data_IF_516725845413
#
_entry.id   IF_516725845413
#
_cell.length_a   1.000
_cell.length_b   1.000
_cell.length_c   1.000
_cell.angle_alpha   90.00
_cell.angle_beta   90.00
_cell.angle_gamma   90.00
#
_symmetry.space_group_name_H-M   'P 1'
#
loop_
_entity.id
_entity.type
_entity.pdbx_description
1 polymer ?
#
# COMPACT_ATOMS: atom_id res chain seq x y z
N UNK A 1 32.40 24.88 10.74
CA UNK A 1 31.85 24.59 9.56
C UNK A 1 31.75 22.84 8.88
N UNK A 2 32.49 21.91 9.91
CA UNK A 2 33.02 20.71 9.10
C UNK A 2 31.46 19.46 9.68
N UNK A 3 30.84 20.54 10.87
CA UNK A 3 30.08 19.55 11.25
C UNK A 3 28.98 19.49 10.87
N UNK A 4 28.74 21.11 10.18
CA UNK A 4 27.19 21.25 9.51
C UNK A 4 27.09 20.77 8.33
N UNK A 5 28.30 20.68 7.21
CA UNK A 5 28.65 19.72 6.26
C UNK A 5 27.96 18.63 6.22
N UNK A 6 28.46 17.70 7.63
CA UNK A 6 28.34 16.55 7.97
C UNK A 6 26.60 16.37 8.52
N UNK A 7 26.38 16.97 8.55
CA UNK A 7 24.87 17.27 9.34
C UNK A 7 23.61 17.29 7.83
N UNK A 8 24.31 18.21 7.14
CA UNK A 8 23.93 18.35 5.40
C UNK A 8 24.14 16.80 4.83
N UNK A 9 25.27 16.51 5.15
CA UNK A 9 25.54 15.03 4.26
C UNK A 9 24.20 13.92 4.68
N UNK A 10 24.53 13.79 6.04
CA UNK A 10 23.26 12.68 6.63
C UNK A 10 21.81 13.00 6.09
N UNK A 11 21.62 14.11 5.70
CA UNK A 11 20.13 14.89 6.04
C UNK A 11 19.86 13.89 4.14
N UNK A 12 20.99 14.20 3.43
CA UNK A 12 20.59 14.08 2.01
C UNK A 12 20.85 12.77 1.54
N UNK A 13 21.43 11.89 2.79
CA UNK A 13 21.16 10.19 2.38
C UNK A 13 20.11 9.75 3.11
N UNK A 14 19.45 10.07 3.76
CA UNK A 14 18.16 9.81 4.27
C UNK A 14 16.89 9.75 3.01
N UNK A 15 17.23 10.65 2.27
CA UNK A 15 16.07 11.08 1.11
C UNK A 15 16.17 10.04 0.01
N UNK A 16 17.09 9.26 -0.08
CA UNK A 16 17.17 8.10 -0.82
C UNK A 16 16.08 6.94 -0.84
N UNK A 17 15.70 6.92 0.31
CA UNK A 17 14.78 5.74 0.39
C UNK A 17 13.07 5.46 -0.65
N UNK A 18 13.46 5.38 -1.44
CA UNK A 18 12.38 5.19 -2.78
C UNK A 18 11.80 4.09 -1.95
N UNK A 19 11.18 3.87 -1.22
CA UNK A 19 9.68 3.00 -0.93
C UNK A 19 9.26 2.46 -2.79
N UNK A 20 9.71 1.40 -2.99
CA UNK A 20 9.32 1.15 -4.71
C UNK A 20 8.09 0.63 -3.14
N UNK A 21 6.55 0.97 -3.40
CA UNK A 21 5.34 -0.21 -3.32
C UNK A 21 5.01 -0.47 -4.44
N UNK A 22 4.55 -1.95 -3.96
CA UNK A 22 4.95 -3.36 -4.48
C UNK A 22 3.46 -3.24 -4.97
N UNK A 23 3.10 -2.41 -5.82
CA UNK A 23 1.18 -2.40 -6.22
C UNK A 23 0.95 -3.61 -6.47
N UNK A 24 -0.06 -4.36 -5.84
CA UNK A 24 -0.51 -5.14 -5.80
C UNK A 24 -1.16 -5.56 -7.51
N UNK A 25 -0.13 -5.93 -8.09
CA UNK A 25 -0.77 -6.42 -9.87
C UNK A 25 -1.59 -7.73 -9.65
N UNK A 26 -2.57 -7.72 -10.77
CA UNK A 26 -3.23 -8.92 -10.70
C UNK A 26 -2.30 -10.39 -11.56
N UNK A 27 -1.33 -9.82 -12.05
CA UNK A 27 -0.25 -10.93 -11.90
C UNK A 27 0.58 -11.30 -11.34
N UNK A 28 1.02 -10.33 -10.40
CA UNK A 28 1.78 -10.89 -9.06
C UNK A 28 0.95 -11.92 -7.84
N UNK A 29 1.87 -12.98 -7.61
CA UNK A 29 1.53 -13.89 -6.79
C UNK A 29 2.32 -13.02 -5.56
N UNK A 30 1.60 -13.37 -4.05
CA UNK A 30 2.99 -13.77 -3.23
C UNK A 30 3.34 -15.15 -3.24
N UNK A 31 4.26 -15.03 -2.72
CA UNK A 31 5.49 -16.41 -2.33
C UNK A 31 4.91 -17.55 -1.56
N UNK A 32 3.95 -16.77 -0.80
CA UNK A 32 2.95 -17.33 0.14
C UNK A 32 1.98 -18.65 -0.75
N UNK A 33 1.35 -18.05 -1.78
CA UNK A 33 1.09 -18.77 -3.00
C UNK A 33 1.67 -19.68 -3.79
N UNK A 34 2.62 -19.39 -4.18
CA UNK A 34 3.64 -20.56 -4.47
C UNK A 34 3.10 -21.99 -4.48
N UNK A 35 3.20 -23.16 -5.52
CA UNK A 35 2.66 -24.44 -5.08
C UNK A 35 1.38 -24.80 -4.71
N UNK A 36 0.37 -24.01 -4.23
CA UNK A 36 -0.94 -23.75 -3.98
C UNK A 36 -2.10 -24.03 -5.14
N UNK A 37 -2.76 -25.17 -4.83
CA UNK A 37 -3.65 -25.93 -5.76
C UNK A 37 -4.75 -24.35 -6.01
N UNK A 38 -4.86 -23.61 -7.00
CA UNK A 38 -6.38 -22.98 -7.38
C UNK A 38 -7.42 -23.35 -7.68
N UNK A 39 -9.01 -22.67 -7.54
CA UNK A 39 -9.70 -23.31 -8.64
C UNK A 39 -9.98 -22.43 -9.61
N UNK A 40 -10.31 -22.94 -10.59
CA UNK A 40 -10.46 -22.18 -12.28
C UNK A 40 -11.54 -22.46 -13.00
N UNK A 41 -12.13 -21.20 -12.94
CA UNK A 41 -13.56 -21.08 -13.40
C UNK A 41 -13.28 -20.16 -15.09
N UNK A 42 -14.14 -20.43 -15.77
CA UNK A 42 -14.45 -19.74 -17.46
C UNK A 42 -16.07 -18.78 -17.41
N UNK A 43 -15.73 -17.92 -17.26
CA UNK A 43 -16.79 -16.76 -17.16
C UNK A 43 -16.78 -15.46 -18.66
N UNK A 44 -17.43 -14.95 -18.24
CA UNK A 44 -18.30 -13.90 -19.39
C UNK A 44 -18.59 -12.43 -18.68
N UNK A 45 -17.33 -11.31 -18.75
CA UNK A 45 -17.68 -9.99 -18.15
C UNK A 45 -19.30 -9.47 -18.60
N UNK A 46 -19.95 -9.58 -17.82
CA UNK A 46 -21.56 -9.01 -17.68
C UNK A 46 -21.91 -7.38 -17.34
N UNK A 47 -20.84 -6.78 -17.00
CA UNK A 47 -20.58 -5.30 -16.35
C UNK A 47 -19.05 -5.19 -15.72
N UNK A 48 -19.01 -3.90 -16.23
CA UNK A 48 -17.75 -3.40 -15.53
C UNK A 48 -17.93 -1.99 -15.04
N UNK A 49 -17.96 -1.62 -13.37
CA UNK A 49 -18.15 -0.25 -12.75
C UNK A 49 -16.45 0.38 -12.22
N UNK A 50 -16.21 1.52 -12.75
CA UNK A 50 -14.96 1.69 -11.87
C UNK A 50 -16.07 2.38 -10.54
N UNK A 51 -15.13 2.18 -9.24
CA UNK A 51 -14.67 1.95 -8.07
C UNK A 51 -13.24 2.89 -7.75
N UNK A 52 -14.05 3.52 -6.45
CA UNK A 52 -12.71 4.27 -5.54
C UNK A 52 -11.90 3.25 -4.75
N UNK A 53 -11.01 2.63 -4.29
CA UNK A 53 -10.50 2.34 -3.73
C UNK A 53 -9.95 3.21 -2.32
N UNK A 54 -10.47 2.94 -1.06
CA UNK A 54 -10.02 4.07 -0.34
C UNK A 54 -8.38 3.17 0.11
N UNK A 55 -7.19 3.62 -0.17
CA UNK A 55 -5.79 3.48 0.03
C UNK A 55 -5.72 3.22 1.71
N UNK A 56 -4.62 2.25 1.90
CA UNK A 56 -4.77 1.59 3.34
C UNK A 56 -3.74 2.69 4.06
N UNK A 57 -4.25 2.61 5.27
CA UNK A 57 -3.44 3.78 6.06
C UNK A 57 -2.50 2.84 7.03
N UNK A 58 -2.50 1.52 6.99
CA UNK A 58 -1.63 1.05 8.22
C UNK A 58 -0.22 1.15 8.28
N UNK A 59 0.31 1.10 6.70
CA UNK A 59 1.82 0.82 7.19
C UNK A 59 2.56 2.36 6.61
N UNK A 60 1.68 3.46 6.01
CA UNK A 60 2.18 4.68 6.21
C UNK A 60 2.19 5.44 7.47
N UNK A 61 1.14 5.32 8.33
CA UNK A 61 0.85 5.72 9.42
C UNK A 61 2.10 5.20 10.91
N UNK A 62 2.20 3.91 10.65
CA UNK A 62 3.56 3.22 11.30
C UNK A 62 4.49 3.88 11.32
N UNK A 63 5.18 3.89 9.61
CA UNK A 63 6.66 4.28 9.10
C UNK A 63 6.52 5.81 9.17
N UNK A 64 5.58 6.45 9.15
CA UNK A 64 5.86 7.98 9.56
C UNK A 64 5.73 8.07 11.30
N UNK A 65 5.10 7.03 12.00
CA UNK A 65 5.21 7.35 13.36
C UNK A 65 6.57 7.20 13.70
N UNK A 66 6.90 6.32 13.34
CA UNK A 66 8.71 5.66 13.62
C UNK A 66 9.74 6.50 13.15
N UNK A 67 9.52 7.14 11.92
CA UNK A 67 10.65 7.87 11.64
C UNK A 67 9.99 9.41 12.71
N UNK A 68 8.64 9.64 12.21
CA UNK A 68 8.54 11.09 13.24
C UNK A 68 9.18 10.70 14.75
N UNK A 69 8.74 9.91 15.41
CA UNK A 69 9.32 9.58 16.31
C UNK A 69 10.75 9.47 16.78
N UNK A 70 11.40 9.12 15.98
CA UNK A 70 13.14 8.97 16.13
C UNK A 70 13.76 10.63 15.94
N UNK A 71 12.65 11.37 14.58
CA UNK A 71 13.51 12.69 14.75
C UNK A 71 13.00 13.81 15.75
N UNK A 72 11.52 13.13 16.17
CA UNK A 72 10.76 14.15 17.44
C UNK A 72 12.11 14.00 18.70
N UNK A 73 12.41 12.59 18.83
CA UNK A 73 13.17 12.55 20.25
C UNK A 73 14.39 12.91 20.20
N UNK A 74 15.16 12.76 18.79
CA UNK A 74 16.28 13.36 18.80
C UNK A 74 16.40 15.01 18.65
N UNK A 75 15.39 15.45 18.20
CA UNK A 75 15.25 16.82 18.07
C UNK A 75 15.04 17.61 19.64
N UNK A 76 14.35 16.85 20.44
CA UNK A 76 13.88 17.16 21.96
C UNK A 76 14.59 17.09 22.54
N UNK A 77 15.79 16.29 22.27
CA UNK A 77 16.97 16.17 23.12
C UNK A 77 17.80 17.06 23.02
N UNK A 78 17.93 17.49 21.78
CA UNK A 78 19.16 18.69 21.52
C UNK A 78 18.72 20.08 22.11
N UNK A 79 17.49 20.18 22.55
CA UNK A 79 16.55 21.18 23.01
C UNK A 79 16.49 21.53 24.29
N UNK A 80 17.21 20.29 25.10
CA UNK A 80 17.17 20.28 26.56
C UNK A 80 18.70 19.77 27.09
N UNK A 81 19.03 20.51 28.09
CA UNK A 81 20.33 20.77 28.99
C UNK A 81 20.00 19.56 30.20
N UNK A 82 21.17 18.89 30.51
CA UNK A 82 21.43 18.02 31.43
C UNK A 82 20.19 16.72 31.76
N UNK A 83 19.54 16.74 33.15
CA UNK A 83 18.15 15.80 33.44
C UNK A 83 17.16 16.34 32.50
N UNK A 84 16.99 17.33 31.70
CA UNK A 84 15.50 17.76 31.38
C UNK A 84 15.55 17.00 29.68
N UNK A 85 16.93 16.81 29.41
CA UNK A 85 16.98 16.54 27.95
C UNK A 85 16.09 15.13 28.17
N UNK A 86 16.07 14.42 28.80
CA UNK A 86 15.07 12.95 28.70
C UNK A 86 14.01 13.60 28.51
N UNK A 87 13.13 14.34 29.04
CA UNK A 87 11.64 15.10 29.26
C UNK A 87 11.64 15.10 27.80
N UNK A 88 12.74 16.43 27.10
CA UNK A 88 12.15 17.09 25.70
C UNK A 88 12.14 15.92 24.63
N UNK A 89 13.32 14.75 25.16
CA UNK A 89 13.60 13.64 24.18
C UNK A 89 11.86 12.94 24.08
N UNK A 90 11.39 12.48 25.26
CA UNK A 90 10.14 11.54 25.53
C UNK A 90 8.93 12.69 24.65
N UNK A 91 8.88 13.92 24.97
CA UNK A 91 8.32 14.97 24.66
C UNK A 91 8.04 15.19 22.97
N UNK A 92 9.30 15.04 22.39
CA UNK A 92 9.59 15.74 20.84
C UNK A 92 9.66 13.88 20.18
N UNK A 93 9.52 12.62 21.03
CA UNK A 93 9.07 11.88 19.86
C UNK A 93 7.41 11.20 19.90
N UNK A 94 7.34 11.80 21.23
CA UNK A 94 5.62 11.72 21.08
C UNK A 94 4.66 12.56 19.78
N UNK A 95 5.21 13.78 20.27
CA UNK A 95 4.82 14.89 19.04
C UNK A 95 5.13 14.77 17.92
N UNK A 96 6.52 13.93 17.68
CA UNK A 96 7.06 13.66 16.47
C UNK A 96 6.30 12.35 15.68
N UNK A 97 6.10 11.63 16.86
CA UNK A 97 5.39 10.06 16.05
C UNK A 97 3.70 10.35 15.73
N UNK A 98 3.65 11.45 16.61
CA UNK A 98 2.06 11.96 15.70
C UNK A 98 1.87 12.33 14.64
N UNK A 99 2.41 13.27 14.43
CA UNK A 99 2.81 14.25 12.96
C UNK A 99 3.44 13.44 11.97
N UNK A 100 4.31 12.55 12.60
CA UNK A 100 4.83 11.89 11.58
C UNK A 100 3.28 10.73 11.09
N UNK A 101 3.08 9.97 11.48
CA UNK A 101 1.55 9.22 11.25
C UNK A 101 0.88 9.67 10.85
N UNK A 102 0.34 10.97 10.76
CA UNK A 102 -0.51 11.39 10.02
C UNK A 102 0.02 11.97 8.53
N UNK A 103 1.24 12.29 8.62
CA UNK A 103 2.17 12.48 7.33
C UNK A 103 2.19 11.93 6.39
N UNK A 104 2.53 10.33 7.24
CA UNK A 104 3.01 8.97 7.01
C UNK A 104 1.29 8.73 5.89
N UNK A 105 0.42 8.47 6.60
CA UNK A 105 -1.13 7.98 6.23
C UNK A 105 -1.52 8.33 4.87
N UNK A 106 -1.57 9.85 5.27
CA UNK A 106 -1.98 11.11 4.33
C UNK A 106 -1.08 10.45 3.17
N UNK A 107 0.03 10.41 2.90
CA UNK A 107 0.99 9.93 1.89
C UNK A 107 0.43 8.82 1.31
N UNK A 108 0.68 7.90 2.10
CA UNK A 108 -0.02 6.74 1.63
C UNK A 108 -1.33 6.64 1.03
N UNK A 109 -2.37 7.01 1.83
CA UNK A 109 -4.15 7.66 1.28
C UNK A 109 -3.98 8.06 -0.74
N UNK A 110 -2.70 8.94 -0.69
CA UNK A 110 -2.67 9.79 -1.72
C UNK A 110 -1.89 9.05 -3.33
N UNK A 111 -0.93 8.36 -2.41
CA UNK A 111 -0.52 7.16 -3.54
C UNK A 111 -1.00 5.76 -4.02
N UNK A 112 -1.93 5.31 -2.75
CA UNK A 112 -2.57 4.56 -2.80
C UNK A 112 -3.92 4.37 -3.35
N UNK A 113 -4.68 5.46 -3.66
CA UNK A 113 -5.53 5.80 -4.60
C UNK A 113 -5.24 5.25 -6.12
N UNK A 114 -5.50 4.08 -5.91
CA UNK A 114 -5.49 3.13 -7.43
C UNK A 114 -7.03 3.06 -7.80
N UNK A 115 -7.23 3.32 -9.07
CA UNK A 115 -8.89 3.13 -9.75
C UNK A 115 -8.82 2.04 -9.72
N UNK A 116 -9.54 1.42 -9.27
CA UNK A 116 -10.50 -0.66 -9.56
C UNK A 116 -11.24 -0.43 -10.04
N UNK A 117 -11.82 -1.26 -10.57
CA UNK A 117 -13.05 -1.45 -11.22
C UNK A 117 -13.41 -3.22 -10.26
N UNK A 118 -14.86 -2.93 -10.12
CA UNK A 118 -15.70 -3.98 -9.87
C UNK A 118 -16.13 -4.69 -11.29
N UNK A 119 -15.69 -5.71 -11.76
CA UNK A 119 -16.26 -6.92 -12.92
C UNK A 119 -17.16 -7.82 -12.51
N UNK A 120 -18.38 -7.82 -12.53
CA UNK A 120 -19.40 -8.73 -12.71
C UNK A 120 -19.01 -9.75 -13.89
N UNK A 121 -18.80 -11.13 -13.65
CA UNK A 121 -18.54 -12.18 -14.46
C UNK A 121 -19.87 -13.24 -13.92
N UNK A 122 -20.33 -13.45 -15.43
CA UNK A 122 -21.08 -15.05 -15.28
C UNK A 122 -20.49 -15.72 -15.54
N UNK A 123 -19.86 -16.85 -14.76
CA UNK A 123 -19.51 -18.36 -15.00
C UNK A 123 -20.53 -19.15 -15.84
N UNK A 124 -19.42 -19.77 -16.81
CA UNK A 124 -20.27 -20.62 -18.06
C UNK A 124 -20.45 -22.03 -17.27
N UNK A 125 -21.63 -22.35 -17.79
CA UNK A 125 -22.33 -23.79 -17.11
C UNK A 125 -23.51 -23.31 -15.95
N UNK A 126 -23.44 -21.91 -15.58
CA UNK A 126 -24.14 -22.19 -14.74
C UNK A 126 -24.74 -20.31 -14.80
N UNK A 127 -25.97 -19.89 -14.08
CA UNK A 127 -26.35 -18.70 -13.60
C UNK A 127 -25.80 -17.71 -12.64
N UNK A 128 -24.44 -18.38 -11.62
CA UNK A 128 -24.16 -17.69 -10.98
C UNK A 128 -23.39 -16.79 -11.69
N UNK A 129 -23.79 -15.51 -10.96
CA UNK A 129 -22.95 -13.93 -11.22
C UNK A 129 -21.47 -14.02 -10.43
N UNK A 130 -20.59 -13.51 -10.28
CA UNK A 130 -19.52 -13.14 -8.90
C UNK A 130 -18.77 -12.00 -9.56
N UNK A 131 -19.13 -10.97 -8.40
CA UNK A 131 -18.03 -9.84 -8.37
C UNK A 131 -16.98 -10.06 -7.68
N UNK A 132 -15.91 -9.45 -9.00
CA UNK A 132 -14.26 -9.26 -8.44
C UNK A 132 -14.03 -7.79 -9.06
N UNK A 133 -13.32 -7.28 -7.68
CA UNK A 133 -12.60 -6.14 -7.52
C UNK A 133 -11.33 -6.30 -7.89
N UNK A 134 -10.51 -5.06 -8.96
CA UNK A 134 -9.57 -5.88 -9.20
C UNK A 134 -9.32 -4.10 -9.88
N UNK A 135 -7.75 -3.85 -10.47
CA UNK A 135 -7.26 -2.96 -11.08
C UNK A 135 -7.44 -3.46 -13.00
N UNK A 136 -7.68 -2.91 -13.60
CA UNK A 136 -7.91 -2.97 -14.84
C UNK A 136 -6.08 -2.98 -15.87
N UNK A 137 -5.66 -3.55 -15.72
CA UNK A 137 -3.95 -3.71 -16.22
C UNK A 137 -3.95 -4.82 -17.87
N UNK A 138 -5.77 -5.63 -17.80
CA UNK A 138 -5.49 -6.03 -18.73
C UNK A 138 -6.02 -5.49 -19.83
N UNK A 139 -7.03 -4.36 -19.63
CA UNK A 139 -7.64 -3.89 -20.78
C UNK A 139 -9.10 -4.25 -20.96
N UNK A 140 -9.62 -4.91 -19.78
CA UNK A 140 -10.57 -5.81 -20.05
C UNK A 140 -11.73 -5.27 -20.04
N UNK A 141 -12.80 -5.72 -20.71
CA UNK A 141 -14.21 -4.64 -21.30
C UNK A 141 -15.32 -5.72 -20.79
N UNK A 142 -16.72 -5.16 -20.55
CA UNK A 142 -18.00 -5.94 -21.22
C UNK A 142 -17.74 -6.64 -22.00
N UNK A 143 -18.20 -8.54 -22.06
CA UNK A 143 -18.43 -9.03 -23.43
C UNK A 143 -17.04 -9.93 -23.24
N UNK A 144 -16.31 -9.70 -23.21
CA UNK A 144 -15.01 -10.67 -22.76
C UNK A 144 -15.01 -11.88 -21.79
N UNK A 145 -14.71 -12.85 -22.93
CA UNK A 145 -14.44 -14.29 -22.24
C UNK A 145 -13.27 -14.39 -21.35
N UNK A 146 -13.13 -14.77 -20.26
CA UNK A 146 -12.21 -14.35 -18.94
C UNK A 146 -12.25 -15.91 -17.87
N UNK A 147 -11.36 -16.02 -17.34
CA UNK A 147 -10.55 -17.33 -16.42
C UNK A 147 -10.79 -16.57 -15.04
N UNK A 148 -11.46 -16.71 -14.21
CA UNK A 148 -11.57 -16.51 -12.65
C UNK A 148 -10.61 -17.54 -12.21
N UNK A 149 -9.50 -17.10 -11.42
CA UNK A 149 -8.56 -17.84 -10.51
C UNK A 149 -8.45 -17.52 -9.14
N UNK A 150 -9.16 -18.55 -8.18
CA UNK A 150 -9.59 -18.55 -6.93
C UNK A 150 -8.21 -19.25 -6.07
N UNK A 151 -7.67 -18.71 -5.32
CA UNK A 151 -6.47 -18.81 -4.52
C UNK A 151 -6.41 -18.57 -2.96
N UNK A 152 -6.60 -18.94 -2.36
CA UNK A 152 -7.36 -18.67 -0.58
C UNK A 152 -7.94 -18.49 -0.70
N UNK A 153 -8.91 -18.13 -1.39
CA UNK A 153 -10.27 -17.33 -1.14
C UNK A 153 -10.15 -16.32 -1.68
N UNK A 154 -8.84 -16.06 -2.35
CA UNK A 154 -9.02 -14.63 -3.53
C UNK A 154 -9.29 -15.12 -4.77
N UNK A 155 -9.91 -14.27 -5.67
CA UNK A 155 -10.48 -15.02 -6.89
C UNK A 155 -9.95 -13.39 -7.98
N UNK A 156 -8.89 -13.84 -8.75
CA UNK A 156 -8.98 -12.56 -9.69
C UNK A 156 -8.90 -13.51 -11.24
N UNK A 157 -9.48 -12.40 -11.75
CA UNK A 157 -10.08 -12.18 -13.83
C UNK A 157 -8.51 -12.24 -14.53
N UNK A 158 -8.18 -12.75 -15.17
CA UNK A 158 -7.15 -13.39 -16.06
C UNK A 158 -7.99 -13.53 -17.73
N UNK A 159 -7.33 -12.76 -18.49
CA UNK A 159 -7.90 -12.59 -20.00
C UNK A 159 -7.47 -14.46 -20.11
N UNK A 160 -8.07 -14.77 -20.95
CA UNK A 160 -8.33 -16.10 -21.61
C UNK A 160 -7.28 -16.07 -23.02
N UNK A 161 -7.07 -14.86 -23.42
CA UNK A 161 -6.02 -14.66 -24.77
C UNK A 161 -4.99 -13.82 -24.29
#
# INVERSE_FOLDING_TARGET
MKKILCLICMATALLGVTACGIGDTNTTYDRAQIGRQGRTSVGRIVSMTQIDVAGSNETGGLVGAGVGGALGGVGGSALGGGKGSTLFAIGGAAVGALAGAAIGSATEQAMTKDTAYEFLVQKSGTNNVVSVVQTNELGLRPGDNVILVEIDGTTRIRSKY
#
